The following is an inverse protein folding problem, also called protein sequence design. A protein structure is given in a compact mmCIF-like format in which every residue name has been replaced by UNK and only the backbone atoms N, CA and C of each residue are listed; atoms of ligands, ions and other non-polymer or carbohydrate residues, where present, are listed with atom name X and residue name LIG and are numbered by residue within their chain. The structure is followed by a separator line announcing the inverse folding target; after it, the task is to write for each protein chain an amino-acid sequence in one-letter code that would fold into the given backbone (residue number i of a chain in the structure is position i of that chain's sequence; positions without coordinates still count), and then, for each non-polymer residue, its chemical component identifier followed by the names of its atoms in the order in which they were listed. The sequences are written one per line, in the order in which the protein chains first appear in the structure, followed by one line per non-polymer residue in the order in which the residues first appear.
data_IF_418776193669
#
_entry.id   IF_418776193669
#
_cell.length_a   1.000
_cell.length_b   1.000
_cell.length_c   1.000
_cell.angle_alpha   90.00
_cell.angle_beta   90.00
_cell.angle_gamma   90.00
#
_symmetry.space_group_name_H-M   'P 1'
#
loop_
_entity.id
_entity.type
_entity.pdbx_description
1 polymer ?
#
# COMPACT_ATOMS: atom_id res chain seq x y z
N UNK A 1 5.18 13.69 -15.66
CA UNK A 1 4.50 14.22 -14.77
C UNK A 1 3.78 12.91 -14.67
N UNK A 2 4.06 13.05 -13.03
CA UNK A 2 3.14 11.83 -12.12
C UNK A 2 1.70 11.83 -11.77
N UNK A 3 0.90 13.05 -12.28
CA UNK A 3 -0.48 12.95 -12.28
C UNK A 3 -1.22 12.46 -13.21
N UNK A 4 -2.15 11.12 -13.14
CA UNK A 4 -3.00 10.62 -13.45
C UNK A 4 -4.35 11.15 -13.13
N UNK A 5 -5.84 11.65 -13.97
CA UNK A 5 -6.23 12.00 -13.47
C UNK A 5 -7.36 10.87 -12.60
N UNK A 6 -7.70 11.44 -11.66
CA UNK A 6 -8.46 10.23 -10.51
C UNK A 6 -10.42 9.67 -11.17
N UNK A 7 -10.67 10.56 -12.40
CA UNK A 7 -11.41 10.23 -13.09
C UNK A 7 -10.78 10.39 -14.82
N UNK A 8 -10.77 9.00 -15.17
CA UNK A 8 -10.47 9.26 -16.67
C UNK A 8 -11.77 8.73 -17.69
N UNK A 9 -11.92 9.71 -18.28
CA UNK A 9 -13.67 9.37 -18.77
C UNK A 9 -13.24 8.20 -20.45
N UNK A 10 -12.13 8.59 -20.17
CA UNK A 10 -12.14 7.09 -21.46
C UNK A 10 -12.00 5.84 -21.23
N UNK A 11 -11.94 5.39 -19.82
CA UNK A 11 -11.89 4.56 -19.67
C UNK A 11 -13.66 3.60 -19.35
N UNK A 12 -13.08 2.26 -19.63
CA UNK A 12 -14.88 1.45 -18.52
C UNK A 12 -15.37 1.68 -17.62
N UNK A 13 -14.07 2.57 -16.62
CA UNK A 13 -14.48 2.70 -15.52
C UNK A 13 -13.69 3.75 -14.99
N UNK A 14 -14.63 5.11 -14.86
CA UNK A 14 -14.18 6.32 -14.96
C UNK A 14 -13.27 6.60 -13.57
N UNK A 15 -13.89 6.32 -12.24
CA UNK A 15 -13.74 6.18 -11.25
C UNK A 15 -12.10 5.46 -10.76
N UNK A 16 -11.36 5.54 -9.94
CA UNK A 16 -10.01 5.05 -9.93
C UNK A 16 -10.27 3.84 -8.90
N UNK A 17 -11.05 3.98 -8.14
CA UNK A 17 -11.14 3.04 -7.03
C UNK A 17 -12.27 2.02 -7.62
N UNK A 18 -13.14 2.10 -8.87
CA UNK A 18 -13.92 1.09 -9.98
C UNK A 18 -13.13 0.60 -10.43
N UNK A 19 -12.25 1.24 -11.23
CA UNK A 19 -10.89 0.70 -12.34
C UNK A 19 -10.36 -0.46 -11.37
N UNK A 20 -9.45 0.04 -10.12
CA UNK A 20 -8.89 -0.52 -9.29
C UNK A 20 -9.36 -2.22 -8.74
N UNK A 21 -10.38 -2.23 -8.21
CA UNK A 21 -11.24 -2.86 -8.20
C UNK A 21 -11.52 -4.13 -9.60
N UNK A 22 -11.79 -3.96 -10.43
CA UNK A 22 -11.98 -4.65 -11.53
C UNK A 22 -10.95 -5.17 -12.17
N UNK A 23 -9.34 -4.49 -12.25
CA UNK A 23 -8.02 -4.97 -12.02
C UNK A 23 -8.11 -6.18 -11.23
N UNK A 24 -8.33 -6.08 -9.80
CA UNK A 24 -8.32 -7.02 -8.84
C UNK A 24 -8.96 -8.22 -9.14
N UNK A 25 -10.27 -7.82 -9.97
CA UNK A 25 -11.26 -9.07 -10.00
C UNK A 25 -10.29 -10.32 -11.24
N UNK A 26 -9.85 -9.08 -12.33
CA UNK A 26 -9.17 -9.58 -13.51
C UNK A 26 -7.82 -10.67 -13.08
N UNK A 27 -7.18 -10.47 -11.59
CA UNK A 27 -6.18 -10.70 -10.91
C UNK A 27 -4.89 -9.87 -11.69
N UNK A 28 -4.75 -8.58 -12.19
CA UNK A 28 -3.86 -8.17 -13.29
C UNK A 28 -3.84 -7.02 -12.70
N UNK A 29 -2.67 -7.53 -11.39
CA UNK A 29 -1.92 -6.33 -10.42
C UNK A 29 -1.16 -5.24 -11.53
N UNK A 30 -0.31 -6.02 -12.57
CA UNK A 30 0.70 -5.12 -12.87
C UNK A 30 0.50 -3.53 -13.88
N UNK A 31 -1.01 -4.14 -14.07
CA UNK A 31 -1.95 -2.68 -14.79
C UNK A 31 -2.06 -1.72 -13.75
N UNK A 32 -2.36 -2.35 -12.32
CA UNK A 32 -2.30 -1.30 -11.42
C UNK A 32 -1.19 -0.24 -11.48
N UNK A 33 -0.11 -0.96 -11.26
CA UNK A 33 1.50 -0.42 -10.44
C UNK A 33 1.78 1.03 -11.88
N UNK A 34 2.60 1.61 -10.85
CA UNK A 34 2.82 2.77 -12.26
C UNK A 34 4.25 2.13 -12.50
N UNK A 35 3.91 2.58 -14.09
CA UNK A 35 5.28 2.05 -15.26
C UNK A 35 6.64 2.42 -14.80
N UNK A 36 6.77 3.54 -13.81
CA UNK A 36 8.31 4.42 -13.39
C UNK A 36 8.86 3.14 -12.05
N UNK A 37 7.67 2.11 -11.68
CA UNK A 37 8.38 1.24 -10.71
C UNK A 37 9.16 0.20 -11.28
N UNK A 38 9.41 0.00 -12.71
CA UNK A 38 9.85 -0.66 -13.71
C UNK A 38 9.65 -2.17 -13.14
N UNK A 39 8.14 -2.52 -12.95
CA UNK A 39 8.42 -4.13 -12.49
C UNK A 39 9.23 -4.28 -11.49
N UNK A 40 10.27 -3.05 -10.82
CA UNK A 40 10.53 -3.44 -9.06
C UNK A 40 10.08 -3.31 -7.89
N UNK A 41 9.32 -4.22 -7.68
CA UNK A 41 8.25 -4.45 -7.01
C UNK A 41 7.79 -6.02 -6.26
N UNK A 42 8.06 -6.57 -5.08
CA UNK A 42 7.49 -8.03 -4.58
C UNK A 42 5.51 -7.97 -5.07
N UNK A 43 5.55 -8.69 -5.62
CA UNK A 43 3.89 -8.80 -5.78
C UNK A 43 3.35 -9.08 -4.76
N UNK A 44 3.69 -9.71 -3.29
CA UNK A 44 3.12 -9.50 -2.36
C UNK A 44 3.14 -8.64 -1.34
N UNK A 45 4.12 -7.56 -1.29
CA UNK A 45 4.33 -6.27 -0.95
C UNK A 45 2.60 -5.28 -1.71
N UNK A 46 3.03 -4.99 -2.74
CA UNK A 46 2.08 -4.55 -4.03
C UNK A 46 0.40 -5.00 -3.27
N UNK A 47 0.18 -6.28 -3.03
CA UNK A 47 -1.31 -6.92 -2.70
C UNK A 47 -1.64 -6.15 -1.29
N UNK A 48 -0.30 -6.30 -0.32
CA UNK A 48 -0.76 -5.58 1.32
C UNK A 48 -0.78 -4.09 0.93
N UNK A 49 -0.20 -3.53 0.18
CA UNK A 49 -0.54 -2.07 0.20
C UNK A 49 -1.76 -1.99 -0.88
N UNK A 50 -2.32 -2.58 -1.65
CA UNK A 50 -3.85 -2.30 -2.25
C UNK A 50 -4.89 -2.92 -1.19
N UNK A 51 -4.38 -3.99 -0.77
CA UNK A 51 -5.49 -4.26 0.62
C UNK A 51 -5.76 -2.72 1.89
N UNK A 52 -4.57 -2.20 2.06
CA UNK A 52 -4.85 -1.21 2.91
C UNK A 52 -5.54 0.11 1.88
N UNK A 53 -5.01 0.09 0.89
CA UNK A 53 -5.45 1.26 -0.24
C UNK A 53 -7.17 0.84 -0.08
N UNK A 54 -7.56 -0.18 -0.38
CA UNK A 54 -9.05 -0.85 -0.56
C UNK A 54 -10.16 -0.75 0.43
N UNK A 55 -9.05 -1.03 1.83
CA UNK A 55 -9.90 -0.75 3.16
C UNK A 55 -9.98 0.88 3.35
N UNK A 56 -9.36 1.25 3.12
CA UNK A 56 -9.97 2.75 3.19
C UNK A 56 -10.29 3.83 2.53
N UNK A 57 -10.63 3.14 1.55
CA UNK A 57 -11.64 3.87 0.24
C UNK A 57 -13.27 2.84 0.29
N UNK A 58 -13.26 2.53 1.56
CA UNK A 58 -14.28 1.12 1.61
C UNK A 58 -15.74 1.97 1.62
N UNK A 59 -16.86 1.74 0.76
CA UNK A 59 -18.24 2.61 0.61
C UNK A 59 -19.15 2.65 2.02
N UNK A 60 -18.57 1.72 2.97
CA UNK A 60 -18.91 1.80 4.67
C UNK A 60 -18.22 2.39 5.33
N UNK A 61 -18.50 3.72 5.83
CA UNK A 61 -17.72 4.30 6.87
C UNK A 61 -17.13 3.27 7.79
N UNK A 62 -17.74 2.89 8.80
CA UNK A 62 -17.29 1.76 9.42
C UNK A 62 -16.90 0.69 9.31
N UNK A 63 -16.36 0.64 8.54
CA UNK A 63 -15.56 -0.51 7.85
C UNK A 63 -13.99 0.34 7.11
N UNK A 64 -13.94 1.71 7.22
CA UNK A 64 -12.34 2.19 6.94
C UNK A 64 -11.78 2.08 8.30
N UNK A 65 -10.34 1.57 8.15
CA UNK A 65 -9.60 1.73 9.28
C UNK A 65 -9.42 3.46 10.25
N UNK A 66 -9.27 3.54 11.16
CA UNK A 66 -8.70 4.81 11.53
C UNK A 66 -6.91 4.83 11.58
N UNK A 67 -6.40 6.11 11.77
CA UNK A 67 -5.60 6.44 11.09
C UNK A 67 -3.85 5.17 11.83
N UNK A 68 -4.48 5.32 12.82
CA UNK A 68 -3.60 4.47 13.88
C UNK A 68 -3.47 3.44 12.96
N UNK A 69 -4.61 1.91 12.66
CA UNK A 69 -4.54 0.71 11.92
C UNK A 69 -3.80 1.43 10.85
N UNK A 70 -4.13 1.91 9.94
CA UNK A 70 -3.25 2.37 8.80
C UNK A 70 -1.59 2.86 8.71
N UNK A 71 -1.47 3.39 9.13
CA UNK A 71 0.24 3.84 10.22
C UNK A 71 0.82 2.60 10.12
N UNK A 72 0.24 1.57 11.48
CA UNK A 72 0.73 0.40 11.35
C UNK A 72 0.80 -0.63 10.74
N UNK A 73 -0.25 -0.41 9.70
CA UNK A 73 -0.16 -1.54 8.61
C UNK A 73 0.50 -1.31 7.84
N UNK A 74 1.08 0.18 7.28
CA UNK A 74 2.10 0.76 6.48
C UNK A 74 3.59 0.59 7.29
N UNK A 75 3.74 0.31 8.73
CA UNK A 75 4.95 0.45 8.87
C UNK A 75 5.48 -1.67 8.95
N UNK A 76 4.63 -2.63 8.90
CA UNK A 76 4.51 -3.77 8.45
C UNK A 76 5.21 -3.82 7.11
N UNK A 77 4.46 -2.82 5.92
CA UNK A 77 4.95 -3.16 4.87
C UNK A 77 5.86 -2.23 4.49
N UNK A 78 6.51 -1.51 5.35
CA UNK A 78 7.88 -1.18 5.34
C UNK A 78 9.04 -2.24 5.28
N UNK A 79 8.60 -2.41 6.47
CA UNK A 79 9.55 -3.97 7.01
C UNK A 79 9.64 -4.97 6.22
N UNK A 80 8.68 -5.58 5.55
CA UNK A 80 8.49 -6.57 4.64
C UNK A 80 9.20 -5.68 3.33
N UNK A 81 9.06 -4.79 2.51
CA UNK A 81 9.92 -4.16 1.69
C UNK A 81 10.97 -4.30 2.28
N UNK A 82 11.67 -3.62 3.14
CA UNK A 82 13.14 -3.33 3.39
C UNK A 82 13.84 -4.43 3.60
N UNK A 83 13.44 -5.98 4.02
CA UNK A 83 14.08 -6.72 4.14
C UNK A 83 14.55 -7.51 2.82
N UNK A 84 13.11 -6.79 2.04
CA UNK A 84 13.77 -8.00 0.07
C UNK A 84 15.00 -7.26 -0.42
N UNK A 85 15.00 -5.82 -0.70
CA UNK A 85 15.88 -4.74 -0.36
C UNK A 85 17.05 -5.30 0.23
N UNK A 86 17.12 -5.24 1.70
CA UNK A 86 18.78 -5.67 2.31
C UNK A 86 19.34 -6.91 2.00
N UNK A 87 18.63 -7.63 1.20
CA UNK A 87 19.52 -9.10 0.58
C UNK A 87 21.02 -8.60 -0.72
N UNK A 88 20.85 -7.45 -0.84
CA UNK A 88 21.50 -6.59 -1.74
C UNK A 88 22.42 -5.64 -0.93
N UNK A 89 22.41 -4.73 -0.16
CA UNK A 89 22.92 -3.18 -0.06
C UNK A 89 22.75 -3.76 1.42
N UNK A 90 24.19 -3.51 2.28
CA UNK A 90 24.45 -2.99 3.46
C UNK A 90 23.98 -1.87 3.35
N UNK A 91 23.01 -1.02 4.29
CA UNK A 91 22.38 0.24 4.40
C UNK A 91 22.19 0.49 6.15
N UNK A 92 23.00 0.42 6.75
CA UNK A 92 23.15 0.89 8.03
C UNK A 92 21.84 2.24 8.19
N UNK A 93 20.56 2.05 8.17
CA UNK A 93 19.69 2.76 8.65
C UNK A 93 20.02 2.79 10.10
N UNK A 94 20.55 3.51 10.32
CA UNK A 94 20.17 4.15 12.34
C UNK A 94 19.22 5.46 12.25
N UNK A 95 18.32 4.03 12.54
CA UNK A 95 16.59 5.04 13.04
C UNK A 95 16.58 4.59 14.30
N UNK A 96 16.53 4.88 15.35
CA UNK A 96 16.07 5.33 16.52
C UNK A 96 14.82 5.23 16.31
N UNK A 97 14.05 4.21 17.37
CA UNK A 97 12.59 4.57 18.00
C UNK A 97 12.55 3.27 18.69
N UNK A 98 12.95 3.47 20.34
CA UNK A 98 12.42 2.87 20.88
C UNK A 98 11.17 2.97 22.03
N UNK A 99 10.28 2.16 21.82
CA UNK A 99 9.21 2.39 22.27
C UNK A 99 9.16 1.12 23.22
N UNK A 100 9.40 1.55 24.43
CA UNK A 100 9.15 0.84 25.57
C UNK A 100 7.45 0.13 25.78
N UNK A 101 7.55 -1.21 26.05
CA UNK A 101 6.00 -1.53 26.50
C UNK A 101 6.39 -0.66 28.06
N UNK A 102 5.34 -0.34 28.30
CA UNK A 102 4.74 -0.26 29.63
C UNK A 102 3.49 1.05 29.96
N UNK A 103 3.01 0.99 29.08
CA UNK A 103 1.54 1.58 29.04
C UNK A 103 0.70 0.57 28.94
N UNK A 104 0.22 -0.38 29.54
CA UNK A 104 -1.37 -1.39 29.64
C UNK A 104 -0.77 -1.59 31.05
N UNK A 105 -0.93 -1.12 31.90
CA UNK A 105 -1.62 -1.47 33.32
C UNK A 105 -1.99 0.35 33.93
N UNK A 106 -2.83 0.51 34.27
CA UNK A 106 -3.92 0.20 35.20
C UNK A 106 -5.27 1.27 34.96
#
# INVERSE_FOLDING_TARGET
DYNRPIIQQSREKPHLVEWVSFMITKGDIRNIMDPNLHHNYDIGSVWKAIEIAMSCVNLSSTRRPNMSQVVNELKECLISETSRIGEGRDMESKGSMDYSKDIYNE
#
